data_IF_174784458488
#
_entry.id   IF_174784458488
#
_cell.length_a   1.000
_cell.length_b   1.000
_cell.length_c   1.000
_cell.angle_alpha   90.00
_cell.angle_beta   90.00
_cell.angle_gamma   90.00
#
_symmetry.space_group_name_H-M   'P 1'
#
loop_
_entity.id
_entity.type
_entity.pdbx_description
1 polymer ?
#
# COMPACT_ATOMS: atom_id res chain seq x y z
N UNK A 1 -14.24 26.38 1.33
CA UNK A 1 -13.00 25.49 1.62
C UNK A 1 -13.47 25.10 2.88
N UNK A 2 -13.98 23.29 2.92
CA UNK A 2 -14.23 22.79 3.98
C UNK A 2 -13.31 21.93 4.72
N UNK A 3 -12.34 22.63 5.44
CA UNK A 3 -11.85 21.57 6.06
C UNK A 3 -12.41 21.26 7.59
N UNK A 4 -12.10 20.11 7.49
CA UNK A 4 -12.51 19.31 8.52
C UNK A 4 -11.43 18.98 9.78
N UNK A 5 -11.37 19.60 10.64
CA UNK A 5 -10.52 19.26 11.82
C UNK A 5 -10.26 18.13 12.30
N UNK A 6 -9.55 17.04 11.91
CA UNK A 6 -9.44 15.48 12.83
C UNK A 6 -8.30 15.65 13.91
N UNK A 7 -8.50 15.23 15.03
CA UNK A 7 -8.11 14.87 16.10
C UNK A 7 -6.84 13.86 15.36
N UNK A 8 -5.44 14.47 15.91
CA UNK A 8 -4.20 14.07 15.46
C UNK A 8 -4.19 12.21 15.19
N UNK A 9 -4.32 11.80 16.36
CA UNK A 9 -4.56 10.31 16.11
C UNK A 9 -5.53 9.65 15.32
N UNK A 10 -6.80 10.35 14.77
CA UNK A 10 -7.42 10.26 13.73
C UNK A 10 -6.94 10.22 12.74
N UNK A 11 -6.02 11.07 12.00
CA UNK A 11 -4.90 11.38 11.15
C UNK A 11 -3.91 10.35 11.10
N UNK A 12 -3.23 9.81 12.06
CA UNK A 12 -2.03 8.80 12.11
C UNK A 12 -2.74 7.28 11.59
N UNK A 13 -4.14 6.99 12.17
CA UNK A 13 -4.73 6.11 11.96
C UNK A 13 -5.31 5.55 10.79
N UNK A 14 -5.67 6.50 10.04
CA UNK A 14 -6.26 6.90 8.36
C UNK A 14 -4.95 6.96 7.54
N UNK A 15 -3.64 7.45 7.84
CA UNK A 15 -2.27 7.89 6.84
C UNK A 15 -1.92 6.34 7.32
N UNK A 16 -1.80 5.67 8.46
CA UNK A 16 -1.28 4.26 8.55
C UNK A 16 -2.13 3.14 7.82
N UNK A 17 -3.68 3.73 7.75
CA UNK A 17 -4.45 2.49 6.67
C UNK A 17 -4.21 2.72 5.12
N UNK A 18 -3.83 3.85 4.85
CA UNK A 18 -3.93 4.73 3.61
C UNK A 18 -2.27 3.70 3.03
N UNK A 19 -1.34 3.58 3.75
CA UNK A 19 -0.25 3.09 3.69
C UNK A 19 0.16 1.59 3.22
N UNK A 20 -0.88 1.11 4.11
CA UNK A 20 -0.73 -0.54 4.88
C UNK A 20 -2.08 -1.22 3.49
N UNK A 21 -1.79 -0.58 1.98
CA UNK A 21 -2.35 -1.13 1.26
C UNK A 21 -1.73 -2.45 0.43
N UNK A 22 -2.76 -2.68 -0.25
CA UNK A 22 -2.36 -4.01 -0.92
C UNK A 22 -1.27 -4.03 -1.68
N UNK A 23 -0.31 -2.93 -1.98
CA UNK A 23 1.02 -2.77 -2.60
C UNK A 23 1.53 -3.22 -1.74
N UNK A 24 2.08 -2.47 -0.54
CA UNK A 24 2.77 -3.05 0.61
C UNK A 24 2.81 -4.31 1.00
N UNK A 25 1.72 -4.67 1.70
CA UNK A 25 1.79 -6.03 1.46
C UNK A 25 2.14 -7.07 0.43
N UNK A 26 1.39 -7.16 -0.65
CA UNK A 26 1.89 -8.09 -1.94
C UNK A 26 3.23 -7.82 -2.20
N UNK A 27 3.70 -6.17 -2.20
CA UNK A 27 5.27 -6.30 -2.86
C UNK A 27 6.29 -6.99 -1.81
N UNK A 28 6.00 -6.79 -0.53
CA UNK A 28 6.79 -7.65 0.47
C UNK A 28 6.99 -9.03 0.32
N UNK A 29 5.81 -9.64 0.40
CA UNK A 29 5.54 -10.87 0.18
C UNK A 29 6.53 -11.35 -1.65
N UNK A 30 5.68 -10.71 -2.19
CA UNK A 30 6.78 -10.90 -3.83
C UNK A 30 8.28 -10.99 -3.82
N UNK A 31 8.48 -9.61 -2.42
CA UNK A 31 10.11 -9.20 -2.33
C UNK A 31 10.73 -10.45 -1.78
N UNK A 32 10.27 -11.30 -1.02
CA UNK A 32 10.49 -12.44 0.06
C UNK A 32 11.02 -13.68 -0.49
N UNK A 33 10.73 -13.79 -1.94
CA UNK A 33 10.68 -14.61 -2.77
C UNK A 33 11.91 -14.44 -3.78
N UNK A 34 12.62 -13.08 -3.71
CA UNK A 34 14.27 -12.47 -3.90
C UNK A 34 15.26 -13.22 -2.42
N UNK A 35 14.50 -13.24 -1.71
CA UNK A 35 15.82 -13.34 -0.45
C UNK A 35 15.68 -11.71 0.17
N UNK A 36 16.33 -11.58 1.10
CA UNK A 36 17.06 -10.79 2.44
C UNK A 36 17.46 -9.31 1.58
N UNK A 37 17.68 -9.53 0.13
CA UNK A 37 18.37 -8.49 0.06
C UNK A 37 16.82 -7.27 -0.32
N UNK A 38 15.83 -8.11 -0.53
CA UNK A 38 14.61 -6.98 -0.97
C UNK A 38 14.36 -6.26 0.29
N UNK A 39 14.80 -6.60 1.64
CA UNK A 39 14.14 -6.36 2.56
C UNK A 39 15.16 -4.83 2.79
N UNK A 40 16.18 -4.57 2.54
CA UNK A 40 17.26 -3.56 2.05
C UNK A 40 16.35 -2.53 1.30
N UNK A 41 16.20 -3.07 0.07
CA UNK A 41 15.87 -1.78 -0.89
C UNK A 41 13.75 -1.67 -0.03
N UNK A 42 13.29 -2.56 0.55
CA UNK A 42 12.21 -2.09 0.73
C UNK A 42 12.32 -0.51 2.16
N UNK A 43 13.51 -1.13 2.96
CA UNK A 43 13.88 0.14 3.88
C UNK A 43 14.25 1.01 3.63
N UNK A 44 15.03 1.23 2.82
CA UNK A 44 15.58 2.16 2.29
C UNK A 44 14.94 3.05 1.30
N UNK A 45 14.31 2.65 0.53
CA UNK A 45 13.25 2.62 -0.38
C UNK A 45 11.64 3.76 0.83
N UNK A 46 11.58 2.98 1.62
CA UNK A 46 10.51 3.67 2.19
C UNK A 46 10.68 4.94 3.41
N UNK A 47 12.13 4.98 3.24
CA UNK A 47 12.72 6.02 4.39
C UNK A 47 13.20 7.20 3.51
N UNK A 48 14.14 6.78 2.14
CA UNK A 48 14.66 7.96 1.34
C UNK A 48 13.30 8.38 0.15
N UNK A 49 12.97 7.58 0.04
CA UNK A 49 11.46 7.75 -1.43
C UNK A 49 10.21 7.91 -0.62
N UNK A 50 9.86 6.87 -0.03
CA UNK A 50 8.14 6.99 0.01
C UNK A 50 8.29 7.75 1.12
N UNK A 51 8.73 8.22 2.48
CA UNK A 51 8.78 9.28 3.15
C UNK A 51 8.69 10.68 2.86
N UNK A 52 9.95 11.07 1.94
CA UNK A 52 10.63 11.88 1.22
C UNK A 52 8.79 12.96 0.00
N UNK A 53 8.46 11.55 -0.51
CA UNK A 53 7.60 11.29 -1.81
C UNK A 53 6.20 12.22 -0.95
N UNK A 54 5.70 11.45 0.37
CA UNK A 54 4.68 11.72 0.73
C UNK A 54 4.54 13.09 1.74
N UNK A 55 5.31 12.88 2.16
CA UNK A 55 5.96 14.83 2.95
C UNK A 55 6.03 15.84 2.27
N UNK A 56 6.73 15.81 1.02
CA UNK A 56 6.30 16.92 0.31
C UNK A 56 4.83 17.02 -0.77
N UNK A 57 4.76 15.99 -1.44
CA UNK A 57 3.36 16.19 -1.95
C UNK A 57 2.45 16.15 -0.71
N UNK A 58 2.17 16.00 0.28
CA UNK A 58 1.44 16.80 1.47
C UNK A 58 1.72 17.90 1.73
N UNK A 59 3.17 18.44 1.57
CA UNK A 59 3.17 19.67 2.20
C UNK A 59 2.88 20.81 1.07
N UNK A 60 2.85 20.19 -0.18
CA UNK A 60 3.05 21.13 -1.49
C UNK A 60 1.44 21.36 -1.15
N UNK A 61 0.59 19.73 -1.51
CA UNK A 61 -1.06 19.99 -1.63
C UNK A 61 -1.38 21.28 -0.69
N UNK A 62 -1.13 20.79 0.94
CA UNK A 62 -1.58 21.80 2.04
C UNK A 62 -1.36 23.46 1.22
N UNK A 63 -0.03 24.02 0.95
CA UNK A 63 0.28 25.21 0.53
C UNK A 63 -0.58 25.81 -1.06
N UNK A 64 -0.82 24.68 -1.36
CA UNK A 64 -1.89 25.05 -2.61
C UNK A 64 -3.17 24.90 -2.50
N UNK A 65 -4.01 25.15 -1.31
CA UNK A 65 -4.68 25.19 -0.91
C UNK A 65 -5.40 23.84 -1.02
N UNK A 66 -5.04 22.54 -1.05
CA UNK A 66 -5.58 21.20 -1.33
C UNK A 66 -5.62 20.77 -2.84
N UNK A 67 -4.91 21.41 -3.80
CA UNK A 67 -4.35 21.50 -4.59
C UNK A 67 -3.86 19.96 -5.06
N UNK A 68 -4.16 19.02 -6.46
CA UNK A 68 -3.80 17.80 -6.74
C UNK A 68 -2.56 17.75 -7.58
N UNK A 69 -1.57 16.74 -6.82
CA UNK A 69 0.09 16.74 -7.40
C UNK A 69 -0.19 16.86 -8.87
N UNK A 70 -0.60 16.60 -9.77
CA UNK A 70 -0.64 17.15 -11.69
C UNK A 70 -0.68 18.56 -11.79
N UNK A 71 -1.67 19.10 -10.93
CA UNK A 71 -2.01 20.27 -10.86
C UNK A 71 -0.93 21.18 -10.31
N UNK A 72 -0.24 20.64 -9.16
CA UNK A 72 1.20 21.44 -8.65
C UNK A 72 2.10 21.37 -9.63
N UNK A 73 2.86 20.15 -10.21
CA UNK A 73 3.20 19.90 -11.10
C UNK A 73 3.45 20.78 -12.24
N UNK A 74 2.17 21.10 -13.05
CA UNK A 74 1.66 21.76 -14.13
C UNK A 74 2.38 23.37 -13.92
N UNK A 75 1.73 23.78 -12.55
CA UNK A 75 2.34 25.74 -11.54
C UNK A 75 3.70 25.84 -11.81
N UNK A 76 4.63 24.33 -11.75
CA UNK A 76 5.80 24.44 -11.80
C UNK A 76 6.94 23.82 -13.30
N UNK A 77 6.47 23.20 -13.60
CA UNK A 77 6.71 22.25 -14.99
C UNK A 77 6.11 23.23 -16.31
N UNK A 78 5.13 23.51 -15.92
CA UNK A 78 4.00 23.72 -17.45
C UNK A 78 2.93 23.13 -17.84
N UNK A 79 2.00 23.50 -18.87
CA UNK A 79 0.84 23.07 -18.56
C UNK A 79 0.98 21.65 -19.81
N UNK A 80 2.09 21.44 -20.65
CA UNK A 80 1.94 20.59 -21.07
C UNK A 80 2.64 19.20 -20.17
N UNK A 81 3.79 19.26 -19.04
CA UNK A 81 3.60 18.37 -18.17
C UNK A 81 2.06 18.28 -17.30
N UNK A 82 1.89 19.04 -17.09
CA UNK A 82 0.59 19.08 -16.41
C UNK A 82 -0.50 18.08 -16.88
N UNK A 83 -0.69 18.40 -18.23
CA UNK A 83 -1.31 17.18 -19.40
C UNK A 83 -0.77 15.43 -19.47
N UNK A 84 0.31 15.74 -19.32
CA UNK A 84 0.74 14.44 -19.21
C UNK A 84 0.78 13.78 -18.10
N UNK A 85 1.08 14.69 -16.36
CA UNK A 85 0.67 13.85 -15.35
C UNK A 85 -0.79 13.17 -15.17
N UNK A 86 -1.37 14.49 -15.62
CA UNK A 86 -3.18 14.06 -15.86
C UNK A 86 -3.53 12.66 -16.18
N UNK A 87 -3.07 12.99 -17.06
CA UNK A 87 -2.66 11.67 -17.74
C UNK A 87 -2.64 10.23 -17.24
N UNK A 88 -1.16 10.21 -17.17
CA UNK A 88 -0.23 9.25 -16.28
C UNK A 88 -1.38 8.87 -14.48
N UNK A 89 -1.45 9.86 -14.02
CA UNK A 89 -2.15 9.55 -12.73
C UNK A 89 -3.53 9.00 -13.41
N UNK A 90 -4.18 9.29 -13.86
CA UNK A 90 -5.33 8.64 -14.46
C UNK A 90 -5.44 7.21 -14.77
N UNK A 91 -4.34 7.00 -15.60
CA UNK A 91 -4.27 5.31 -15.89
C UNK A 91 -2.98 4.50 -14.63
N UNK A 92 -2.71 5.74 -13.88
CA UNK A 92 -1.96 4.91 -12.35
C UNK A 92 -3.21 4.24 -11.62
N UNK A 93 -4.25 5.40 -11.30
CA UNK A 93 -5.53 5.11 -10.98
C UNK A 93 -6.25 3.90 -11.23
N UNK A 94 -6.43 3.82 -12.56
CA UNK A 94 -6.92 2.85 -12.86
C UNK A 94 -6.17 1.67 -13.21
N UNK A 95 -4.93 1.13 -12.78
CA UNK A 95 -4.45 -0.24 -12.60
C UNK A 95 -4.51 -0.54 -11.30
N UNK A 96 -4.16 0.65 -10.45
CA UNK A 96 -3.86 0.57 -9.02
C UNK A 96 -5.56 0.09 -8.65
N UNK A 97 -7.13 0.48 -9.72
CA UNK A 97 -8.26 0.32 -9.11
C UNK A 97 -8.54 -1.56 -9.76
N UNK A 98 -7.96 -2.12 -10.58
CA UNK A 98 -7.79 -3.49 -10.75
C UNK A 98 -7.55 -4.27 -10.04
N UNK A 99 -5.84 -4.21 -9.34
CA UNK A 99 -5.70 -4.76 -8.40
C UNK A 99 -5.75 -4.57 -7.08
N UNK A 100 -6.78 -3.34 -7.00
CA UNK A 100 -7.29 -3.95 -5.50
C UNK A 100 -8.76 -4.23 -5.68
N UNK A 101 -9.26 -4.68 -7.02
CA UNK A 101 -10.18 -5.42 -7.11
C UNK A 101 -10.15 -7.45 -7.80
N UNK A 102 -8.89 -7.19 -7.96
CA UNK A 102 -8.18 -8.57 -8.08
C UNK A 102 -7.81 -8.80 -6.89
N UNK A 103 -6.95 -8.65 -6.41
CA UNK A 103 -6.28 -9.32 -4.80
C UNK A 103 -7.46 -9.71 -3.95
N UNK A 104 -8.24 -8.84 -3.49
CA UNK A 104 -9.35 -9.55 -2.63
C UNK A 104 -10.22 -10.33 -3.09
N UNK A 105 -10.54 -10.77 -4.12
CA UNK A 105 -11.23 -11.44 -5.27
C UNK A 105 -10.38 -12.66 -5.16
N UNK A 106 -8.98 -12.91 -5.54
CA UNK A 106 -8.20 -14.17 -5.43
C UNK A 106 -8.24 -14.55 -4.24
N UNK A 107 -7.94 -13.55 -2.73
CA UNK A 107 -8.00 -14.12 -1.56
C UNK A 107 -9.33 -14.69 -1.20
N UNK A 108 -10.19 -14.05 -1.58
CA UNK A 108 -11.53 -14.88 -1.11
C UNK A 108 -12.04 -16.31 -1.87
N UNK A 109 -12.04 -16.52 -3.25
CA UNK A 109 -11.53 -17.44 -3.76
C UNK A 109 -11.16 -18.85 -3.28
N UNK A 110 -9.62 -18.09 -3.11
CA UNK A 110 -8.85 -19.00 -2.26
C UNK A 110 -9.36 -19.79 -0.53
N UNK A 111 -9.83 -18.87 -0.08
CA UNK A 111 -10.29 -19.41 1.56
C UNK A 111 -11.93 -19.94 1.09
N UNK A 112 -12.51 -19.56 0.29
CA UNK A 112 -13.68 -20.46 0.23
C UNK A 112 -13.90 -21.66 -0.76
N UNK A 113 -12.74 -21.66 -1.19
CA UNK A 113 -12.43 -23.08 -2.52
C UNK A 113 -13.48 -22.33 -3.67
N UNK A 114 -14.30 -21.29 -3.93
CA UNK A 114 -14.86 -20.86 -5.14
C UNK A 114 -13.86 -20.13 -6.33
N UNK A 115 -14.54 -20.08 -7.12
CA UNK A 115 -13.56 -19.74 -8.40
C UNK A 115 -13.49 -17.75 -7.98
N UNK A 116 -12.93 -17.62 -8.52
CA UNK A 116 -12.45 -15.43 -8.45
C UNK A 116 -13.48 -14.83 -8.91
N UNK A 117 -13.90 -16.06 -10.04
CA UNK A 117 -15.23 -15.11 -10.46
C UNK A 117 -16.37 -14.16 -10.06
N UNK A 118 -17.06 -14.80 -9.21
CA UNK A 118 -18.10 -14.00 -8.36
C UNK A 118 -17.38 -13.28 -7.15
N UNK A 119 -16.60 -13.46 -6.99
CA UNK A 119 -15.95 -12.31 -6.14
C UNK A 119 -15.55 -11.10 -6.93
N UNK A 120 -15.07 -10.97 -7.74
CA UNK A 120 -14.78 -10.19 -8.78
C UNK A 120 -16.11 -9.53 -8.78
N UNK A 121 -17.24 -9.84 -8.90
CA UNK A 121 -18.53 -8.98 -9.42
C UNK A 121 -19.08 -8.22 -7.79
N UNK A 122 -18.86 -9.28 -6.79
CA UNK A 122 -19.09 -8.65 -5.55
C UNK A 122 -18.45 -7.63 -5.01
N UNK A 123 -17.05 -7.72 -4.96
CA UNK A 123 -15.89 -6.38 -5.01
C UNK A 123 -16.48 -5.29 -5.99
N UNK A 124 -16.58 -5.71 -6.82
CA UNK A 124 -16.90 -4.74 -8.03
C UNK A 124 -18.49 -4.00 -7.69
N UNK A 125 -19.65 -4.33 -7.34
CA UNK A 125 -20.67 -4.50 -6.57
C UNK A 125 -20.27 -3.44 -5.82
N UNK A 126 -19.44 -3.64 -4.84
CA UNK A 126 -19.38 -3.05 -3.09
C UNK A 126 -18.74 -1.83 -3.70
N UNK A 127 -17.44 -1.83 -4.72
CA UNK A 127 -16.91 -0.33 -4.79
C UNK A 127 -18.09 0.79 -5.42
N UNK A 128 -18.72 0.31 -6.20
CA UNK A 128 -19.98 0.93 -6.91
C UNK A 128 -21.05 1.46 -5.62
N UNK A 129 -21.51 0.77 -5.00
CA UNK A 129 -21.94 1.35 -3.33
C UNK A 129 -20.94 2.38 -2.91
N UNK A 130 -20.14 1.85 -2.39
CA UNK A 130 -19.37 2.86 -1.95
C UNK A 130 -19.08 4.15 -2.28
N UNK A 131 -19.05 4.05 -3.80
CA UNK A 131 -18.94 5.35 -4.22
C UNK A 131 -20.06 6.31 -4.05
N UNK A 132 -21.28 5.62 -4.40
CA UNK A 132 -22.04 6.36 -3.66
C UNK A 132 -22.67 7.34 -2.35
N UNK A 133 -22.00 6.65 -1.28
CA UNK A 133 -21.97 6.46 0.08
C UNK A 133 -20.80 8.13 0.36
N UNK A 134 -21.47 9.38 1.12
CA UNK A 134 -20.96 10.20 1.78
C UNK A 134 -19.27 9.63 2.24
N UNK A 135 -18.41 9.90 1.68
CA UNK A 135 -16.98 9.58 2.02
C UNK A 135 -16.98 10.28 3.58
N UNK A 136 -17.53 11.00 4.05
CA UNK A 136 -16.74 12.14 5.42
C UNK A 136 -17.30 11.23 6.40
N UNK A 137 -18.85 10.26 6.40
CA UNK A 137 -19.26 9.46 7.06
C UNK A 137 -18.35 8.25 7.15
N UNK A 138 -18.14 7.83 6.00
CA UNK A 138 -17.17 6.40 6.25
C UNK A 138 -15.75 6.68 6.81
N UNK A 139 -15.05 7.66 6.28
CA UNK A 139 -13.61 8.40 6.97
C UNK A 139 -13.45 8.27 8.21
N UNK A 140 -15.00 9.00 8.70
CA UNK A 140 -14.46 9.50 10.51
C UNK A 140 -14.87 8.32 11.01
N UNK A 141 -15.67 7.13 10.87
CA UNK A 141 -16.48 6.45 11.90
C UNK A 141 -15.86 5.09 11.50
N UNK A 142 -15.18 4.71 10.31
CA UNK A 142 -14.92 2.87 9.90
C UNK A 142 -13.47 2.85 10.00
N UNK A 143 -12.96 3.92 8.94
CA UNK A 143 -11.50 4.15 8.90
C UNK A 143 -10.54 4.07 10.30
N UNK A 144 -10.85 4.71 11.47
CA UNK A 144 -10.47 4.49 12.69
C UNK A 144 -10.45 2.99 13.48
N UNK A 145 -11.46 2.51 13.26
CA UNK A 145 -11.79 1.51 13.45
C UNK A 145 -11.13 -0.18 12.85
N UNK A 146 -11.05 0.17 11.22
CA UNK A 146 -10.07 -0.30 10.66
C UNK A 146 -8.72 -0.31 10.57
N UNK A 147 -8.52 0.67 10.96
CA UNK A 147 -6.75 0.85 10.93
C UNK A 147 -6.17 0.21 12.49
N UNK A 148 -7.27 0.25 13.25
CA UNK A 148 -7.03 -0.32 14.61
C UNK A 148 -6.67 -1.86 14.56
N UNK A 149 -7.96 -2.33 13.95
CA UNK A 149 -8.08 -4.08 13.37
C UNK A 149 -6.38 -3.96 13.10
N UNK A 150 -6.25 -3.71 11.91
CA UNK A 150 -4.74 -3.60 11.32
C UNK A 150 -3.68 -3.56 11.77
N UNK A 151 -3.21 -2.21 13.14
CA UNK A 151 -1.99 -2.40 13.51
C UNK A 151 -2.39 -3.79 14.66
N UNK A 152 -3.60 -3.78 14.72
CA UNK A 152 -3.44 -5.10 15.93
C UNK A 152 -3.21 -6.40 15.20
N UNK A 153 -3.52 -6.95 13.83
CA UNK A 153 -2.91 -7.92 12.88
C UNK A 153 -1.56 -8.04 13.25
N UNK A 154 -1.17 -6.68 12.46
CA UNK A 154 0.14 -6.88 12.04
C UNK A 154 1.46 -6.83 13.38
N UNK A 155 0.75 -6.29 14.47
CA UNK A 155 1.50 -7.09 16.32
C UNK A 155 0.99 -8.39 16.53
N UNK A 156 0.23 -8.75 16.17
CA UNK A 156 -0.27 -10.42 16.41
C UNK A 156 0.90 -11.22 15.75
N UNK A 157 0.84 -10.69 14.46
CA UNK A 157 1.47 -11.70 13.21
C UNK A 157 2.84 -11.55 13.71
N UNK A 158 3.43 -10.63 13.64
CA UNK A 158 4.55 -9.96 14.31
C UNK A 158 5.38 -10.70 15.49
N UNK A 159 4.30 -10.90 16.50
CA UNK A 159 4.95 -11.10 17.91
C UNK A 159 4.63 -12.80 17.95
N UNK A 160 3.70 -13.27 17.14
CA UNK A 160 4.05 -14.69 16.50
C UNK A 160 4.94 -14.71 16.18
N UNK A 161 5.61 -14.64 15.04
CA UNK A 161 6.78 -14.78 14.33
C UNK A 161 7.92 -14.45 15.13
N UNK A 162 7.97 -13.40 15.96
CA UNK A 162 9.43 -13.22 16.76
C UNK A 162 9.46 -14.15 18.29
N UNK A 163 8.23 -14.61 18.70
CA UNK A 163 8.01 -16.00 19.39
C UNK A 163 8.20 -17.44 19.07
N UNK A 164 8.28 -17.33 17.27
CA UNK A 164 8.64 -18.70 16.94
C UNK A 164 9.78 -18.43 16.88
N UNK A 165 10.21 -17.65 16.04
CA UNK A 165 12.18 -17.38 16.44
C UNK A 165 13.14 -17.75 17.85
N UNK A 166 12.03 -17.12 18.51
CA UNK A 166 13.04 -17.24 19.91
C UNK A 166 12.48 -18.43 20.66
N UNK A 167 11.33 -19.06 20.27
CA UNK A 167 11.47 -20.82 20.66
C UNK A 167 11.84 -21.77 19.98
N UNK A 168 12.03 -21.30 18.83
CA UNK A 168 12.99 -21.88 17.72
C UNK A 168 12.23 -22.85 16.76
N UNK A 169 10.42 -22.84 17.31
CA UNK A 169 9.65 -23.14 16.41
C UNK A 169 9.63 -23.16 14.82
N UNK A 170 9.88 -21.91 14.57
CA UNK A 170 10.39 -20.97 13.34
C UNK A 170 11.70 -20.62 12.88
N UNK A 171 11.67 -21.42 11.84
CA UNK A 171 12.94 -20.83 11.62
C UNK A 171 13.28 -19.70 11.09
N UNK A 172 14.29 -18.66 11.50
CA UNK A 172 14.57 -17.47 11.11
C UNK A 172 15.94 -17.41 10.35
N UNK A 173 16.25 -17.38 9.28
CA UNK A 173 17.26 -16.99 8.28
C UNK A 173 17.64 -15.80 8.85
N UNK A 174 19.10 -15.91 8.79
CA UNK A 174 20.31 -15.02 9.51
C UNK A 174 20.88 -13.95 8.47
N UNK A 175 20.69 -12.86 8.55
CA UNK A 175 20.98 -11.68 7.55
C UNK A 175 22.42 -11.49 7.85
N UNK A 176 23.12 -12.35 7.03
CA UNK A 176 24.41 -12.13 6.43
C UNK A 176 24.44 -11.58 5.41
N UNK A 177 25.96 -11.69 4.84
CA UNK A 177 26.25 -11.33 3.56
C UNK A 177 26.29 -11.99 2.64
N UNK A 178 26.45 -13.28 3.05
CA UNK A 178 26.42 -14.37 1.89
C UNK A 178 24.55 -15.25 1.59
N UNK A 179 23.99 -14.56 3.05
CA UNK A 179 22.49 -14.84 2.78
C UNK A 179 21.80 -13.54 1.66
N UNK A 180 22.38 -11.96 1.99
CA UNK A 180 21.77 -11.49 0.91
C UNK A 180 22.19 -11.48 -0.42
N UNK A 181 21.93 -12.30 -0.86
CA UNK A 181 21.80 -13.32 -2.48
C UNK A 181 20.39 -13.23 -2.80
N UNK A 182 19.87 -13.11 -4.46
CA UNK A 182 18.94 -13.33 -5.18
C UNK A 182 18.69 -14.86 -4.65
N UNK A 183 17.79 -15.14 -4.02
CA UNK A 183 17.42 -16.50 -4.23
C UNK A 183 16.43 -16.78 -4.77
N UNK A 184 15.70 -15.71 -5.85
CA UNK A 184 14.69 -16.28 -7.26
C UNK A 184 14.93 -17.42 -7.72
N UNK A 185 14.22 -18.33 -8.20
CA UNK A 185 14.33 -20.23 -8.56
C UNK A 185 14.92 -19.70 -10.36
N UNK A 186 14.19 -18.62 -11.03
CA UNK A 186 14.05 -18.45 -12.27
C UNK A 186 15.36 -17.46 -12.58
N UNK A 187 16.42 -18.34 -13.45
CA UNK A 187 17.23 -17.33 -14.00
C UNK A 187 17.73 -16.12 -14.48
N UNK A 188 16.19 -15.66 -15.05
CA UNK A 188 15.87 -14.92 -15.86
C UNK A 188 15.30 -13.31 -14.90
N UNK A 189 15.13 -13.45 -13.41
CA UNK A 189 14.89 -13.00 -12.60
C UNK A 189 16.17 -12.53 -11.41
N UNK A 190 17.00 -13.11 -12.14
CA UNK A 190 18.14 -12.68 -11.21
C UNK A 190 19.17 -11.67 -11.75
N UNK A 191 19.23 -10.92 -12.36
CA UNK A 191 19.37 -9.59 -13.47
C UNK A 191 19.98 -8.49 -12.29
N UNK A 192 19.01 -8.33 -11.41
CA UNK A 192 18.47 -6.97 -10.93
C UNK A 192 19.14 -7.07 -9.38
N UNK A 193 20.09 -8.33 -8.91
CA UNK A 193 21.24 -8.16 -7.63
C UNK A 193 21.97 -9.10 -7.95
#
# INVERSE_FOLDING_TARGET
>A
MDYHELKPWRIFVIQFLNIAGLGPIFGAILGAAYGPMAYVWIVIGCIFMGATHDYFSGMLSIRHDGTSLPDIVGKYLGNNVRKFMTFFTGFLLLAVGVSFVNGPADLLGNLTNMSMTPWLYVIFAYYILATLLPIDKIIGKIYPFMGLALIFMAVAVGGYLLYGGFTGKLYLEELTFDTMKNMHADPANNILF
#
